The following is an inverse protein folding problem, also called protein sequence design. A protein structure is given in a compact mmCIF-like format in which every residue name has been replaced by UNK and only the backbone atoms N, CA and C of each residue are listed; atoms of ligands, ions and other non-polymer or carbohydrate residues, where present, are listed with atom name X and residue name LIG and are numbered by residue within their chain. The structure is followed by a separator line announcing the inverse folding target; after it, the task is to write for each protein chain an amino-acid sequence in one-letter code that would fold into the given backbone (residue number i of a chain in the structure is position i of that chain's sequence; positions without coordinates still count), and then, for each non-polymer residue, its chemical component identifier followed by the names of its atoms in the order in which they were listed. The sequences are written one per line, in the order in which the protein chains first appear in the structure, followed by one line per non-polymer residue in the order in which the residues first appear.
data_IF_874148179383
#
_entry.id   IF_874148179383
#
_cell.length_a   1.000
_cell.length_b   1.000
_cell.length_c   1.000
_cell.angle_alpha   90.00
_cell.angle_beta   90.00
_cell.angle_gamma   90.00
#
_symmetry.space_group_name_H-M   'P 1'
#
loop_
_entity.id
_entity.type
_entity.pdbx_description
1 polymer ?
#
# COMPACT_ATOMS: atom_id res chain seq x y z
N UNK A 1 13.14 -2.75 5.61
CA UNK A 1 11.70 -2.60 6.20
C UNK A 1 11.11 -1.07 5.50
N UNK A 2 12.08 0.27 5.91
CA UNK A 2 11.83 1.53 5.56
C UNK A 2 11.70 1.53 4.24
N UNK A 3 12.71 1.00 3.66
CA UNK A 3 12.54 1.11 2.08
C UNK A 3 11.61 0.07 1.12
N UNK A 4 10.71 -0.59 2.02
CA UNK A 4 9.61 -1.59 1.20
C UNK A 4 8.70 -0.39 1.53
N UNK A 5 8.15 0.21 2.94
CA UNK A 5 7.37 1.13 3.07
C UNK A 5 7.07 1.83 2.17
N UNK A 6 8.65 2.73 2.09
CA UNK A 6 8.89 4.03 0.61
C UNK A 6 8.61 3.10 -0.93
N UNK A 7 8.75 2.39 -1.26
CA UNK A 7 8.73 1.64 -2.30
C UNK A 7 7.24 1.76 -2.88
N UNK A 8 6.05 1.27 -1.43
CA UNK A 8 4.76 0.92 -1.83
C UNK A 8 4.08 1.95 -1.66
N UNK A 9 4.28 2.77 -1.13
CA UNK A 9 3.74 4.14 -0.65
C UNK A 9 4.11 5.34 -1.62
N UNK A 10 5.53 4.73 -2.54
CA UNK A 10 5.16 5.51 -4.08
C UNK A 10 4.78 5.09 -5.10
N UNK A 11 4.28 3.48 -5.01
CA UNK A 11 3.58 3.09 -6.07
C UNK A 11 2.02 3.34 -6.20
N UNK A 12 1.64 3.77 -4.71
CA UNK A 12 0.20 3.84 -4.08
C UNK A 12 0.29 5.43 -4.76
N UNK A 13 1.03 6.19 -4.58
CA UNK A 13 1.12 7.82 -4.93
C UNK A 13 1.22 7.83 -6.70
N UNK A 14 1.49 7.26 -7.04
CA UNK A 14 1.89 7.46 -8.61
C UNK A 14 0.66 6.56 -9.11
N UNK A 15 -0.08 5.92 -8.88
CA UNK A 15 -1.25 4.89 -9.29
C UNK A 15 -2.55 4.98 -8.53
N UNK A 16 -3.09 6.15 -8.72
CA UNK A 16 -4.17 6.70 -7.63
C UNK A 16 -5.28 5.34 -7.93
N UNK A 17 -5.30 4.88 -9.14
CA UNK A 17 -6.48 4.45 -9.67
C UNK A 17 -6.33 2.56 -9.68
N UNK A 18 -5.06 2.49 -9.32
CA UNK A 18 -4.23 0.66 -8.96
C UNK A 18 -5.07 -0.19 -7.66
N UNK A 19 -5.88 -1.24 -8.14
CA UNK A 19 -6.44 -2.31 -7.24
C UNK A 19 -6.03 -3.56 -7.61
N UNK A 20 -4.96 -3.84 -6.88
CA UNK A 20 -3.66 -5.24 -6.97
C UNK A 20 -3.83 -6.01 -5.88
N UNK A 21 -3.95 -7.24 -6.08
CA UNK A 21 -3.92 -8.64 -4.96
C UNK A 21 -2.43 -8.25 -4.33
N UNK A 22 -2.11 -9.07 -3.30
CA UNK A 22 -1.07 -8.75 -2.08
C UNK A 22 0.17 -9.42 -3.06
N UNK A 23 -0.40 -10.73 -3.81
CA UNK A 23 0.89 -11.50 -4.75
C UNK A 23 1.45 -10.55 -5.80
N UNK A 24 0.38 -9.94 -6.49
CA UNK A 24 0.92 -8.68 -7.55
C UNK A 24 1.49 -7.99 -7.22
N UNK A 25 1.20 -7.23 -6.06
CA UNK A 25 1.86 -6.46 -5.76
C UNK A 25 3.52 -6.56 -5.29
N UNK A 26 3.77 -7.70 -4.45
CA UNK A 26 4.96 -8.11 -3.87
C UNK A 26 5.87 -8.40 -5.40
N UNK A 27 5.19 -9.02 -6.40
CA UNK A 27 6.34 -9.45 -7.19
C UNK A 27 6.15 -8.54 -8.34
N UNK A 28 4.73 -7.89 -9.15
CA UNK A 28 4.99 -7.34 -10.26
C UNK A 28 5.49 -5.35 -9.76
N UNK A 29 5.24 -5.23 -8.81
CA UNK A 29 5.39 -3.67 -8.23
C UNK A 29 6.69 -3.80 -7.08
N UNK A 30 6.81 -4.53 -6.81
CA UNK A 30 8.23 -4.44 -5.76
C UNK A 30 9.12 -5.16 -5.79
N UNK A 31 8.67 -6.22 -7.10
CA UNK A 31 9.84 -6.82 -7.54
C UNK A 31 10.47 -8.01 -6.37
N UNK A 32 9.76 -8.01 -5.78
CA UNK A 32 10.13 -9.68 -4.35
C UNK A 32 9.50 -10.85 -5.00
N UNK A 33 10.40 -11.49 -4.21
CA UNK A 33 9.87 -12.82 -4.17
C UNK A 33 8.94 -13.24 -3.72
N UNK A 34 8.31 -14.46 -4.24
CA UNK A 34 6.53 -15.22 -3.66
C UNK A 34 6.59 -14.82 -1.58
N UNK A 35 8.06 -15.63 -0.86
CA UNK A 35 8.46 -15.84 0.28
C UNK A 35 7.94 -14.16 1.07
N UNK A 36 7.84 -13.32 0.49
CA UNK A 36 7.62 -11.73 0.76
C UNK A 36 6.33 -11.23 0.96
N UNK A 37 5.62 -12.26 0.30
CA UNK A 37 3.98 -11.23 0.69
C UNK A 37 3.42 -11.79 2.10
N UNK A 38 4.36 -12.38 2.98
CA UNK A 38 3.73 -11.86 4.55
C UNK A 38 4.05 -10.55 4.79
N UNK A 39 4.96 -10.31 4.94
CA UNK A 39 5.65 -8.77 4.92
C UNK A 39 4.87 -7.81 4.20
N UNK A 40 4.70 -8.08 2.82
CA UNK A 40 3.71 -7.25 2.29
C UNK A 40 2.56 -6.98 2.90
N UNK A 41 2.24 -7.82 3.32
CA UNK A 41 0.37 -8.27 3.55
C UNK A 41 0.55 -7.30 5.27
N UNK A 42 1.14 -7.67 6.04
CA UNK A 42 1.89 -6.84 7.22
C UNK A 42 1.41 -5.17 6.82
N UNK A 43 2.46 -4.96 6.01
CA UNK A 43 2.68 -3.63 5.30
C UNK A 43 1.08 -2.64 4.86
N UNK A 44 0.35 -3.38 4.07
CA UNK A 44 -0.83 -3.25 3.48
C UNK A 44 -1.73 -3.28 4.77
N UNK A 45 -1.60 -4.43 5.49
CA UNK A 45 -2.23 -3.87 6.92
C UNK A 45 -2.30 -2.35 8.15
N UNK A 46 -1.44 -2.12 7.99
CA UNK A 46 -0.56 -0.89 8.50
C UNK A 46 -1.15 0.27 7.28
N UNK A 47 -1.12 0.41 6.62
CA UNK A 47 -1.38 1.07 5.47
C UNK A 47 -3.11 1.73 5.45
N UNK A 48 -3.91 -0.14 5.94
CA UNK A 48 -5.40 0.06 5.76
C UNK A 48 -5.83 0.65 7.16
N UNK A 49 -5.21 0.21 8.61
CA UNK A 49 -5.52 0.71 9.71
C UNK A 49 -4.90 2.25 10.02
N UNK A 50 -4.42 2.70 8.83
CA UNK A 50 -4.08 4.29 8.80
C UNK A 50 -5.01 5.07 7.78
N UNK A 51 -6.25 4.58 7.38
CA UNK A 51 -7.64 4.35 6.21
C UNK A 51 -6.37 4.79 4.96
N UNK A 52 -5.10 5.09 4.86
CA UNK A 52 -5.09 5.31 3.61
C UNK A 52 -5.22 4.41 2.18
N UNK A 53 -5.27 3.03 2.48
CA UNK A 53 -6.08 1.82 1.62
C UNK A 53 -7.22 1.06 2.20
N UNK A 54 -7.99 0.80 1.16
CA UNK A 54 -9.07 -0.71 1.70
C UNK A 54 -8.90 -1.91 1.10
N UNK A 55 -9.12 -2.91 1.17
CA UNK A 55 -9.34 -4.03 0.72
C UNK A 55 -10.61 -4.30 0.29
N UNK A 56 -10.75 -5.02 -0.99
CA UNK A 56 -12.50 -5.38 -1.99
C UNK A 56 -12.28 -5.89 -2.33
N UNK A 57 -13.24 -7.12 -2.41
CA UNK A 57 -13.53 -8.39 -2.99
C UNK A 57 -14.02 -8.49 -4.39
N UNK A 58 -13.07 -8.29 -5.54
CA UNK A 58 -12.99 -8.28 -6.94
C UNK A 58 -14.13 -9.75 -7.23
N UNK A 59 -14.69 -9.28 -8.47
CA UNK A 59 -15.05 -10.16 -9.30
C UNK A 59 -14.95 -11.57 -9.57
N UNK A 60 -13.46 -11.63 -9.86
CA UNK A 60 -13.05 -12.65 -9.56
C UNK A 60 -12.43 -13.46 -8.10
N UNK A 61 -13.46 -12.80 -7.34
CA UNK A 61 -12.85 -13.62 -6.06
C UNK A 61 -11.67 -13.50 -4.95
N UNK A 62 -10.89 -12.52 -5.55
CA UNK A 62 -9.61 -11.83 -5.37
C UNK A 62 -9.70 -10.83 -4.49
N UNK A 63 -8.75 -10.79 -3.59
CA UNK A 63 -9.11 -9.46 -2.51
C UNK A 63 -7.88 -8.98 -3.34
N UNK A 64 -8.37 -7.21 -3.57
CA UNK A 64 -7.48 -6.64 -3.95
C UNK A 64 -7.12 -5.41 -2.91
N UNK A 65 -6.25 -4.94 -2.90
CA UNK A 65 -5.96 -3.51 -2.38
C UNK A 65 -6.20 -2.53 -2.74
N UNK A 66 -6.56 -0.70 -2.84
CA UNK A 66 -6.68 0.03 -3.89
C UNK A 66 -6.65 1.36 -2.51
N UNK A 67 -6.28 2.30 -2.90
CA UNK A 67 -6.59 3.36 -2.66
C UNK A 67 -8.13 3.94 -1.76
N UNK A 68 -8.07 4.52 -0.51
CA UNK A 68 -9.42 4.86 -0.14
C UNK A 68 -9.87 6.29 -1.03
N UNK A 69 -9.22 6.69 -1.63
CA UNK A 69 -9.13 8.17 -2.40
C UNK A 69 -8.25 8.55 -3.14
N UNK A 70 -8.62 9.20 -4.61
CA UNK A 70 -7.33 9.68 -5.26
C UNK A 70 -7.08 11.43 -4.94
N UNK A 71 -7.48 11.64 -3.85
CA UNK A 71 -7.49 13.23 -3.88
C UNK A 71 -6.31 13.74 -3.08
N UNK A 72 -6.10 14.88 -3.01
CA UNK A 72 -4.72 15.74 -2.75
C UNK A 72 -4.14 15.34 -1.49
N UNK A 73 -5.55 14.89 -0.20
CA UNK A 73 -4.88 14.85 1.01
C UNK A 73 -4.10 13.81 1.16
N UNK A 74 -5.04 12.60 0.22
CA UNK A 74 -4.19 11.17 0.61
C UNK A 74 -2.65 11.39 -0.22
N UNK A 75 -2.56 12.04 -1.34
CA UNK A 75 -1.49 12.34 -2.24
C UNK A 75 -0.36 12.85 -0.97
N UNK A 76 -0.80 13.65 -0.30
CA UNK A 76 0.42 14.58 0.82
C UNK A 76 0.55 13.49 1.91
N UNK A 77 -0.59 12.65 2.44
CA UNK A 77 0.23 11.15 3.33
C UNK A 77 0.83 10.46 2.76
N UNK A 78 1.05 9.75 1.17
CA UNK A 78 1.87 9.22 0.73
C UNK A 78 2.99 9.98 0.66
N UNK A 79 3.11 10.95 0.40
CA UNK A 79 4.62 12.00 -0.13
C UNK A 79 5.28 12.36 1.94
N UNK A 80 4.31 12.39 2.73
CA UNK A 80 4.64 12.23 4.05
C UNK A 80 5.63 10.27 4.36
N UNK A 81 4.89 9.49 4.19
CA UNK A 81 5.61 8.21 4.00
C UNK A 81 7.07 7.76 3.31
N UNK A 82 6.73 8.71 2.10
CA UNK A 82 8.03 8.84 1.18
C UNK A 82 9.23 9.22 1.65
N UNK A 83 8.78 10.41 2.52
CA UNK A 83 9.61 11.16 3.23
C UNK A 83 10.49 10.49 4.84
N UNK A 84 9.56 10.30 5.32
CA UNK A 84 9.50 9.54 7.11
C UNK A 84 8.73 8.36 6.86
N UNK A 85 9.26 7.08 6.69
CA UNK A 85 8.74 5.82 6.81
C UNK A 85 8.77 5.30 7.83
N UNK A 86 8.72 5.79 9.04
CA UNK A 86 8.93 5.69 10.50
C UNK A 86 7.19 5.74 10.60
N UNK A 87 6.78 5.20 10.39
CA UNK A 87 5.36 4.23 10.70
C UNK A 87 3.63 5.40 10.99
N UNK A 88 2.80 5.01 9.79
CA UNK A 88 1.87 5.69 9.47
C UNK A 88 0.91 5.74 10.79
N UNK A 89 0.78 5.22 11.68
CA UNK A 89 0.13 5.09 13.18
C UNK A 89 0.34 6.23 13.97
N UNK A 90 0.85 7.21 14.16
CA UNK A 90 1.53 8.65 14.93
C UNK A 90 0.43 9.80 14.37
N UNK A 91 -0.81 9.54 14.61
CA UNK A 91 -1.64 10.70 15.04
C UNK A 91 -2.62 10.61 15.32
N UNK A 92 -3.29 10.31 17.21
CA UNK A 92 -4.41 10.05 17.66
C UNK A 92 -4.09 11.19 18.96
#
# INVERSE_FOLDING_TARGET
MLDLVRRLARHLRDNPFAGDTKEGITQWWLGLTPASVDLVEQLLASLQAAGLIESVRGLDGLVHYRRTSPDASTNAQFDRLIANPANPQRDR
#
